data_IF_252254855799
#
_entry.id   IF_252254855799
#
_cell.length_a   1.000
_cell.length_b   1.000
_cell.length_c   1.000
_cell.angle_alpha   90.00
_cell.angle_beta   90.00
_cell.angle_gamma   90.00
#
_symmetry.space_group_name_H-M   'P 1'
#
loop_
_entity.id
_entity.type
_entity.pdbx_description
1 polymer ?
#
# COMPACT_ATOMS: atom_id res chain seq x y z
N UNK A 1 -72.53 5.47 27.09
CA UNK A 1 -71.51 6.50 26.46
C UNK A 1 -70.63 5.89 25.47
N UNK A 2 -70.49 5.55 24.47
CA UNK A 2 -70.57 6.71 23.17
C UNK A 2 -69.29 7.65 23.31
N UNK A 3 -68.40 7.71 22.38
CA UNK A 3 -68.18 7.84 21.32
C UNK A 3 -66.88 7.05 20.53
N UNK A 4 -66.93 6.48 19.20
CA UNK A 4 -66.07 6.43 18.25
C UNK A 4 -65.29 7.91 17.61
N UNK A 5 -64.31 7.95 16.98
CA UNK A 5 -64.05 8.72 15.81
C UNK A 5 -62.95 8.30 15.22
N UNK A 6 -62.82 7.84 14.01
CA UNK A 6 -61.95 7.87 13.33
C UNK A 6 -62.61 8.39 12.08
N UNK A 7 -61.97 9.68 11.57
CA UNK A 7 -61.76 8.95 9.82
C UNK A 7 -60.74 9.69 8.79
N UNK A 8 -60.30 8.59 7.76
CA UNK A 8 -60.38 9.15 6.77
C UNK A 8 -59.24 10.21 6.27
N UNK A 9 -58.12 9.44 5.06
CA UNK A 9 -58.10 10.09 3.82
C UNK A 9 -57.55 11.44 3.56
N UNK A 10 -56.12 11.52 2.85
CA UNK A 10 -55.91 11.76 1.38
C UNK A 10 -54.64 12.02 0.75
N UNK A 11 -54.26 10.67 -0.33
CA UNK A 11 -53.36 11.18 -1.15
C UNK A 11 -52.74 12.45 -1.77
N UNK A 12 -51.47 12.81 -1.81
CA UNK A 12 -51.18 13.53 -2.25
C UNK A 12 -49.65 13.05 -3.02
N UNK A 13 -49.45 12.81 -4.27
CA UNK A 13 -48.45 12.44 -5.19
C UNK A 13 -48.07 13.73 -5.57
N UNK A 14 -47.03 14.05 -5.49
CA UNK A 14 -46.25 15.38 -5.74
C UNK A 14 -45.13 14.76 -6.94
N UNK A 15 -45.14 14.95 -7.91
CA UNK A 15 -44.71 14.56 -8.63
C UNK A 15 -43.39 15.99 -9.27
N UNK A 16 -42.10 15.50 -8.73
CA UNK A 16 -41.80 17.14 -9.23
C UNK A 16 -40.26 16.92 -10.43
N UNK A 17 -40.75 17.19 -11.47
CA UNK A 17 -39.97 16.81 -12.85
C UNK A 17 -38.84 18.66 -12.27
N UNK A 18 -37.89 18.13 -11.98
CA UNK A 18 -36.87 19.26 -11.74
C UNK A 18 -35.62 18.63 -12.86
N UNK A 19 -35.85 19.27 -14.20
CA UNK A 19 -34.63 18.57 -14.74
C UNK A 19 -33.41 19.37 -14.24
N UNK A 20 -32.50 19.37 -13.41
CA UNK A 20 -31.38 19.86 -12.84
C UNK A 20 -30.71 20.02 -14.01
N UNK A 21 -30.37 21.13 -14.71
CA UNK A 21 -29.17 21.33 -15.72
C UNK A 21 -27.72 20.48 -14.75
N UNK A 22 -26.97 19.74 -14.64
CA UNK A 22 -25.96 19.11 -13.65
C UNK A 22 -24.77 19.99 -14.54
N UNK A 23 -24.40 20.54 -13.82
CA UNK A 23 -23.24 21.60 -14.62
C UNK A 23 -21.87 20.30 -14.87
N UNK A 24 -21.55 20.46 -15.90
CA UNK A 24 -20.57 19.38 -16.69
C UNK A 24 -19.10 19.74 -15.45
N UNK A 25 -18.74 19.54 -14.17
CA UNK A 25 -17.99 19.06 -14.03
C UNK A 25 -16.69 18.69 -14.72
N UNK A 26 -15.66 19.74 -15.59
CA UNK A 26 -14.90 19.48 -15.71
C UNK A 26 -13.66 18.95 -14.79
N UNK A 27 -13.84 17.88 -14.24
CA UNK A 27 -12.94 16.95 -13.52
C UNK A 27 -11.68 16.72 -14.67
N UNK A 28 -10.77 17.75 -14.61
CA UNK A 28 -9.54 17.67 -14.89
C UNK A 28 -8.85 16.53 -14.26
N UNK A 29 -9.05 15.26 -14.45
CA UNK A 29 -8.72 14.09 -13.80
C UNK A 29 -7.40 13.67 -13.83
N UNK A 30 -6.20 14.39 -12.83
CA UNK A 30 -5.20 13.84 -12.82
C UNK A 30 -5.07 12.81 -12.29
N UNK A 31 -4.63 11.91 -13.32
CA UNK A 31 -4.46 10.09 -13.06
C UNK A 31 -3.25 10.59 -11.61
N UNK A 32 -3.49 9.59 -10.96
CA UNK A 32 -2.83 9.36 -9.62
C UNK A 32 -1.60 9.19 -10.20
N UNK A 33 -0.11 10.41 -9.96
CA UNK A 33 0.87 10.34 -9.73
C UNK A 33 1.41 8.90 -9.33
N UNK A 34 1.90 8.11 -11.09
CA UNK A 34 2.32 6.56 -10.54
C UNK A 34 3.05 6.24 -9.26
N UNK A 35 2.53 5.44 -8.08
CA UNK A 35 3.68 5.51 -6.86
C UNK A 35 5.21 5.15 -7.59
N UNK A 36 6.18 5.90 -6.76
CA UNK A 36 7.13 6.00 -6.93
C UNK A 36 7.46 4.29 -7.21
N UNK A 37 8.01 3.60 -8.45
CA UNK A 37 8.49 2.41 -8.34
C UNK A 37 9.41 1.79 -7.45
N UNK A 38 10.65 2.95 -6.87
CA UNK A 38 11.90 2.49 -6.20
C UNK A 38 10.93 2.27 -4.56
N UNK A 39 9.93 2.64 -4.44
CA UNK A 39 9.57 2.74 -2.83
C UNK A 39 8.50 2.08 -2.55
N UNK A 40 8.87 0.41 -3.51
CA UNK A 40 7.78 -0.60 -3.12
C UNK A 40 8.75 -1.75 -2.47
N UNK A 41 8.27 -1.89 -0.91
CA UNK A 41 8.41 -2.68 -0.08
C UNK A 41 9.30 -4.42 -0.99
N UNK A 42 10.60 -4.27 -0.29
CA UNK A 42 11.32 -5.89 -0.97
C UNK A 42 10.25 -6.91 -0.63
N UNK A 43 10.28 -7.79 -1.17
CA UNK A 43 9.61 -9.08 -1.11
C UNK A 43 10.55 -10.68 -0.60
N UNK A 44 9.61 -11.22 0.42
CA UNK A 44 10.42 -11.91 0.80
C UNK A 44 10.84 -13.51 -0.17
N UNK A 45 12.11 -13.53 -0.18
CA UNK A 45 12.53 -14.62 -1.50
C UNK A 45 13.08 -16.02 -0.88
N UNK A 46 12.44 -16.96 -0.87
CA UNK A 46 13.36 -18.05 -0.50
C UNK A 46 14.44 -18.85 -0.71
N UNK A 47 15.16 -18.13 -1.76
CA UNK A 47 16.70 -17.88 -2.27
C UNK A 47 17.59 -16.31 -1.87
N UNK A 48 16.85 -15.53 -1.15
CA UNK A 48 17.17 -14.35 -0.76
C UNK A 48 18.90 -14.41 -0.68
N UNK A 49 19.27 -15.50 -0.22
CA UNK A 49 21.03 -15.77 0.27
C UNK A 49 21.76 -16.06 -0.92
N UNK A 50 21.07 -16.48 -2.21
CA UNK A 50 21.68 -17.39 -3.32
C UNK A 50 21.66 -15.72 -4.55
N UNK A 51 21.12 -14.55 -3.49
CA UNK A 51 21.59 -13.28 -5.01
C UNK A 51 22.42 -12.99 -4.89
N UNK A 52 22.75 -11.71 -5.78
CA UNK A 52 24.06 -11.29 -5.71
C UNK A 52 24.19 -10.09 -4.22
N UNK A 53 25.61 -10.17 -3.77
CA UNK A 53 25.41 -9.87 -2.93
C UNK A 53 26.68 -8.69 -3.14
N UNK A 54 26.43 -7.13 -2.88
CA UNK A 54 27.42 -6.37 -3.66
C UNK A 54 28.17 -5.98 -2.53
N UNK A 55 28.37 -5.55 -1.22
CA UNK A 55 28.78 -5.21 0.00
C UNK A 55 28.24 -5.84 1.36
N UNK A 56 29.24 -5.83 2.19
CA UNK A 56 29.24 -7.22 3.56
C UNK A 56 29.89 -5.85 4.82
N UNK A 57 29.20 -5.64 5.47
CA UNK A 57 30.09 -4.77 7.22
C UNK A 57 29.52 -5.71 8.51
N UNK A 58 29.98 -5.26 8.83
CA UNK A 58 30.00 -5.67 10.47
C UNK A 58 28.85 -4.68 11.42
N UNK A 59 27.88 -5.07 11.40
CA UNK A 59 27.16 -4.52 12.90
C UNK A 59 26.90 -4.74 14.03
N UNK A 60 28.09 -4.26 15.10
CA UNK A 60 28.20 -4.65 16.17
C UNK A 60 28.83 -6.35 16.18
N UNK A 61 27.58 -7.24 16.65
CA UNK A 61 27.77 -8.37 16.88
C UNK A 61 27.40 -9.59 15.60
N UNK A 62 26.55 -8.52 14.74
CA UNK A 62 25.95 -9.56 13.53
C UNK A 62 27.18 -8.76 12.20
N UNK A 63 26.76 -9.45 11.09
CA UNK A 63 27.14 -8.75 9.77
C UNK A 63 26.05 -8.77 9.00
N UNK A 64 26.16 -8.01 8.29
CA UNK A 64 24.90 -7.67 7.20
C UNK A 64 25.64 -7.40 5.67
N UNK A 65 24.35 -7.72 4.81
CA UNK A 65 25.00 -8.16 3.34
C UNK A 65 24.10 -7.34 3.27
N UNK A 66 24.24 -6.58 1.45
CA UNK A 66 23.04 -6.07 1.19
C UNK A 66 23.31 -6.15 -0.10
N UNK A 67 22.46 -6.40 -1.37
CA UNK A 67 22.66 -6.52 -2.30
C UNK A 67 21.62 -6.12 -3.54
N UNK A 68 21.35 -6.69 -4.41
CA UNK A 68 20.25 -6.31 -5.47
C UNK A 68 18.52 -6.21 -5.16
N UNK A 69 17.46 -5.81 -5.88
CA UNK A 69 16.46 -5.75 -4.87
C UNK A 69 15.98 -5.44 -4.07
N UNK A 70 16.53 -4.73 -3.18
CA UNK A 70 16.85 -4.33 -1.81
C UNK A 70 16.77 -5.81 -0.85
N UNK A 71 17.42 -6.59 -1.20
CA UNK A 71 17.68 -7.37 -0.61
C UNK A 71 19.09 -6.90 1.21
N UNK A 72 18.74 -7.12 2.03
CA UNK A 72 19.10 -7.03 3.28
C UNK A 72 19.33 -8.92 3.91
N UNK A 73 20.35 -9.21 4.20
CA UNK A 73 20.82 -10.38 4.80
C UNK A 73 21.67 -10.14 6.15
N UNK A 74 21.03 -10.54 7.45
CA UNK A 74 22.09 -10.43 8.34
C UNK A 74 22.37 -11.97 8.84
N UNK A 75 23.54 -12.01 9.57
CA UNK A 75 23.78 -13.10 10.40
C UNK A 75 24.82 -13.09 11.70
N UNK A 76 24.78 -14.07 12.51
CA UNK A 76 25.13 -14.08 13.69
C UNK A 76 27.10 -14.59 13.58
N UNK A 77 26.66 -15.41 12.52
CA UNK A 77 27.81 -16.74 12.33
C UNK A 77 28.56 -16.82 10.79
N UNK A 78 27.79 -15.84 9.99
CA UNK A 78 28.36 -15.70 8.54
C UNK A 78 28.76 -17.20 7.85
N UNK A 79 27.26 -18.28 8.56
CA UNK A 79 27.16 -19.59 7.50
C UNK A 79 25.50 -19.09 7.52
N UNK A 80 24.92 -19.06 8.68
CA UNK A 80 23.21 -18.89 8.19
C UNK A 80 22.83 -17.62 8.22
N UNK A 81 22.23 -17.08 7.16
CA UNK A 81 21.68 -15.82 6.87
C UNK A 81 20.22 -15.77 6.45
N UNK A 82 19.33 -14.60 7.20
CA UNK A 82 18.15 -14.05 7.34
C UNK A 82 17.96 -12.85 6.41
N UNK A 83 16.80 -12.91 5.43
CA UNK A 83 16.40 -11.64 5.12
C UNK A 83 15.70 -10.89 5.83
N UNK A 84 16.04 -9.47 5.84
CA UNK A 84 15.42 -8.51 6.47
C UNK A 84 13.72 -8.81 5.73
N UNK A 85 12.48 -8.50 6.68
CA UNK A 85 11.35 -8.84 5.91
C UNK A 85 10.63 -7.38 5.53
N UNK A 86 11.16 -6.12 6.14
CA UNK A 86 10.57 -4.76 6.43
C UNK A 86 11.41 -3.87 5.58
N UNK A 87 12.09 -4.07 4.52
CA UNK A 87 12.71 -3.36 4.02
C UNK A 87 11.71 -2.52 2.82
N UNK A 88 11.72 -1.03 2.70
CA UNK A 88 10.52 -0.23 2.23
C UNK A 88 11.34 0.29 0.78
N UNK A 89 12.03 -0.50 -0.01
CA UNK A 89 12.56 -0.20 -0.77
C UNK A 89 13.23 -0.94 -1.55
N UNK A 90 12.45 -1.30 -2.84
CA UNK A 90 13.75 -1.79 -3.92
C UNK A 90 14.76 -1.75 -5.05
N UNK A 91 15.53 -0.77 -4.68
CA UNK A 91 16.50 -0.65 -5.35
C UNK A 91 17.45 -1.54 -4.76
N UNK A 92 18.28 -1.20 -6.07
CA UNK A 92 20.06 -2.26 -5.89
C UNK A 92 20.66 -0.92 -4.37
N UNK A 93 20.77 -1.72 -3.70
CA UNK A 93 21.69 -1.52 -2.12
C UNK A 93 23.69 -1.77 -2.38
N UNK A 94 24.31 -1.25 -2.70
CA UNK A 94 25.59 -1.05 -3.50
C UNK A 94 26.50 -0.96 -2.19
N UNK A 95 26.46 -0.58 -1.17
CA UNK A 95 27.24 -0.31 -0.15
C UNK A 95 26.64 -0.23 1.36
N UNK A 96 27.19 -0.56 2.27
CA UNK A 96 27.18 -0.80 3.95
C UNK A 96 27.90 -0.42 4.51
N UNK A 97 28.17 0.62 5.64
CA UNK A 97 28.77 1.36 6.26
C UNK A 97 28.84 0.20 7.93
#
# INVERSE_FOLDING_TARGET
>A
MSRLNTPFALTAIALVLGASLASAEDKASLAPLAADPLARPTEVMPLADSTLVLDIARAGNRIVAVGERGHILYSDDGQGWTQAADVPLRSTLTAVA
#
